data_IF_643972272524
#
_entry.id   IF_643972272524
#
_cell.length_a   1.000
_cell.length_b   1.000
_cell.length_c   1.000
_cell.angle_alpha   90.00
_cell.angle_beta   90.00
_cell.angle_gamma   90.00
#
_symmetry.space_group_name_H-M   'P 1'
#
loop_
_entity.id
_entity.type
_entity.pdbx_description
1 polymer ?
#
# COMPACT_ATOMS: atom_id res chain seq x y z
N UNK A 1 37.75 34.65 -26.15
CA UNK A 1 37.45 33.81 -25.00
C UNK A 1 36.76 33.62 -24.14
N UNK A 2 35.19 33.54 -24.19
CA UNK A 2 34.09 34.22 -23.54
C UNK A 2 33.76 32.85 -22.76
N UNK A 3 33.85 32.80 -21.30
CA UNK A 3 33.47 32.23 -20.23
C UNK A 3 31.51 32.00 -20.12
N UNK A 4 31.46 31.37 -20.30
CA UNK A 4 29.65 30.25 -20.23
C UNK A 4 29.67 30.50 -18.70
N UNK A 5 29.13 31.29 -17.80
CA UNK A 5 28.83 30.80 -16.53
C UNK A 5 27.97 29.63 -17.17
N UNK A 6 27.53 28.41 -16.44
CA UNK A 6 26.75 27.34 -16.16
C UNK A 6 26.50 27.68 -14.75
N UNK A 7 24.84 28.33 -15.06
CA UNK A 7 24.04 28.88 -13.53
C UNK A 7 23.34 27.27 -13.67
N UNK A 8 23.96 26.21 -12.33
CA UNK A 8 23.26 25.33 -11.77
C UNK A 8 22.01 25.69 -11.82
N UNK A 9 20.71 25.48 -12.13
CA UNK A 9 19.58 25.97 -11.46
C UNK A 9 19.70 24.73 -10.11
N UNK A 10 19.07 25.46 -8.76
CA UNK A 10 18.90 24.68 -7.82
C UNK A 10 17.54 23.61 -8.09
N UNK A 11 17.87 22.40 -7.94
CA UNK A 11 17.04 21.53 -8.09
C UNK A 11 15.49 22.21 -6.89
N UNK A 12 14.37 22.68 -7.48
CA UNK A 12 13.30 22.95 -6.76
C UNK A 12 12.78 21.32 -6.32
N UNK A 13 13.14 21.23 -5.09
CA UNK A 13 12.33 20.02 -4.48
C UNK A 13 10.82 20.54 -4.43
N UNK A 14 9.75 20.34 -5.48
CA UNK A 14 8.65 20.30 -5.52
C UNK A 14 8.15 19.98 -4.10
N UNK A 15 8.12 21.06 -2.93
CA UNK A 15 7.18 20.28 -1.77
C UNK A 15 5.69 20.03 -2.44
N UNK A 16 5.26 18.68 -2.35
CA UNK A 16 4.11 18.56 -2.35
C UNK A 16 3.69 17.81 -1.46
N UNK A 17 2.23 18.15 -1.11
CA UNK A 17 1.26 17.36 0.25
C UNK A 17 1.10 16.01 -0.59
N UNK A 18 1.65 14.96 0.50
CA UNK A 18 1.56 13.86 0.27
C UNK A 18 0.03 13.90 0.54
N UNK A 19 -0.70 13.69 -0.81
CA UNK A 19 -2.23 13.52 -0.94
C UNK A 19 -2.19 11.65 -0.82
N UNK A 20 -2.43 11.34 0.16
CA UNK A 20 -3.18 10.15 0.18
C UNK A 20 -4.40 10.00 0.11
N UNK A 21 -4.83 9.21 -1.36
CA UNK A 21 -6.09 8.75 -1.22
C UNK A 21 -6.50 7.52 -1.50
N UNK A 22 -7.93 6.77 -0.96
CA UNK A 22 -8.38 5.46 -1.06
C UNK A 22 -8.65 4.92 -2.67
N UNK A 23 -7.85 4.47 -2.91
CA UNK A 23 -8.06 4.11 -4.11
C UNK A 23 -9.11 2.64 -4.59
N UNK A 24 -9.31 1.54 -3.26
CA UNK A 24 -10.10 0.95 -3.54
C UNK A 24 -10.23 0.55 -1.88
N UNK A 25 -11.45 -0.19 -1.47
CA UNK A 25 -11.63 -0.59 -0.22
C UNK A 25 -10.24 -0.98 0.62
N UNK A 26 -10.11 -0.32 1.01
CA UNK A 26 -8.78 -0.35 2.40
C UNK A 26 -7.47 -0.34 1.72
N UNK A 27 -7.36 0.24 0.63
CA UNK A 27 -6.35 0.49 -0.48
C UNK A 27 -6.01 1.91 -0.61
N UNK A 28 -4.82 2.27 -0.08
CA UNK A 28 -4.67 3.29 -0.16
C UNK A 28 -3.16 3.68 -1.21
N UNK A 29 -3.10 5.44 -1.63
CA UNK A 29 -2.29 5.52 -2.59
C UNK A 29 -1.44 7.28 -2.49
N UNK A 30 -0.48 6.90 -2.38
CA UNK A 30 0.44 7.95 -2.20
C UNK A 30 1.48 8.28 -3.79
N UNK A 31 1.36 9.21 -4.07
CA UNK A 31 2.89 9.45 -5.02
C UNK A 31 2.44 8.98 -6.48
N UNK A 32 3.54 8.82 -6.88
CA UNK A 32 3.56 8.52 -8.30
C UNK A 32 5.38 8.25 -9.02
N UNK A 33 5.46 7.10 -9.56
CA UNK A 33 6.99 6.63 -10.56
C UNK A 33 7.19 5.97 -9.63
N UNK A 34 8.55 5.39 -9.86
CA UNK A 34 9.76 4.57 -9.06
C UNK A 34 10.40 5.07 -8.15
N UNK A 35 10.55 4.51 -6.74
CA UNK A 35 10.20 3.30 -6.49
C UNK A 35 8.70 3.03 -5.97
N UNK A 36 7.69 1.94 -6.46
CA UNK A 36 6.81 1.47 -6.45
C UNK A 36 6.86 0.33 -4.96
N UNK A 37 6.16 0.95 -4.11
CA UNK A 37 6.39 0.18 -2.94
C UNK A 37 5.34 -0.43 -2.29
N UNK A 38 4.67 -1.37 -1.38
CA UNK A 38 3.21 -1.44 -0.63
C UNK A 38 4.08 -1.82 0.69
N UNK A 39 3.14 -1.75 1.77
CA UNK A 39 3.14 -1.55 2.72
C UNK A 39 2.11 -2.71 3.11
N UNK A 40 1.67 -3.68 3.56
CA UNK A 40 0.45 -4.75 4.14
C UNK A 40 0.78 -5.12 5.62
N UNK A 41 -0.82 -4.70 6.22
CA UNK A 41 -1.08 -5.18 7.30
C UNK A 41 -2.70 -6.17 7.33
N UNK A 42 -2.11 -6.71 8.31
CA UNK A 42 -4.18 -7.63 8.30
C UNK A 42 -4.02 -8.66 7.47
N UNK A 43 -3.02 -9.38 6.74
CA UNK A 43 -3.51 -10.52 5.85
C UNK A 43 -4.45 -11.50 6.82
N UNK A 44 -3.92 -11.83 7.88
CA UNK A 44 -4.49 -12.45 8.71
C UNK A 44 -5.58 -11.42 9.74
N UNK A 45 -6.92 -11.18 9.94
CA UNK A 45 -7.31 -10.39 11.08
C UNK A 45 -7.14 -10.55 12.55
N UNK A 46 -6.18 -11.37 12.95
CA UNK A 46 -6.31 -11.34 14.47
C UNK A 46 -4.57 -10.81 14.31
N UNK A 47 -3.78 -10.73 13.54
CA UNK A 47 -2.64 -9.70 13.71
C UNK A 47 -2.47 -8.58 13.75
N UNK A 48 -3.12 -8.04 14.85
CA UNK A 48 -3.33 -6.17 14.64
C UNK A 48 -2.21 -5.44 14.59
N UNK A 49 -0.97 -5.90 14.56
CA UNK A 49 0.40 -5.16 14.78
C UNK A 49 0.43 -4.40 13.34
N UNK A 50 0.16 -5.41 11.92
CA UNK A 50 -0.02 -4.80 10.61
C UNK A 50 -0.94 -3.98 10.57
N UNK A 51 -2.10 -3.83 11.19
CA UNK A 51 -3.56 -3.50 11.11
C UNK A 51 -3.23 -1.75 11.73
N UNK A 52 -2.48 -1.65 12.77
CA UNK A 52 -2.26 -0.62 13.75
C UNK A 52 -0.90 0.48 12.88
N UNK A 53 0.20 -0.68 12.25
CA UNK A 53 0.96 0.27 11.04
C UNK A 53 0.18 0.88 10.27
N UNK A 54 -0.70 -0.24 9.23
CA UNK A 54 -1.10 0.82 8.25
C UNK A 54 -1.61 1.82 8.62
N UNK A 55 -2.83 1.72 9.52
CA UNK A 55 -3.41 2.91 10.54
C UNK A 55 -2.85 4.20 10.59
N UNK A 56 -1.96 3.96 11.17
CA UNK A 56 -0.73 5.81 11.34
C UNK A 56 0.16 5.77 10.46
N UNK A 57 -0.08 4.97 9.59
CA UNK A 57 0.75 5.84 8.00
C UNK A 57 -0.31 6.30 7.01
N UNK A 58 -1.70 5.53 6.79
CA UNK A 58 -2.60 6.92 6.34
C UNK A 58 -3.41 7.74 7.20
N UNK A 59 -3.14 7.44 8.16
CA UNK A 59 -3.70 8.82 9.44
C UNK A 59 -2.43 10.32 8.91
N UNK A 60 -1.31 9.76 9.47
CA UNK A 60 -0.04 10.53 9.24
C UNK A 60 -0.01 11.32 7.82
N UNK A 61 -0.13 10.43 6.73
CA UNK A 61 -0.07 10.65 5.25
C UNK A 61 -1.30 11.80 5.15
N UNK A 62 -2.42 11.49 5.52
CA UNK A 62 -3.73 12.42 5.28
C UNK A 62 -3.61 13.69 5.92
N UNK A 63 -3.01 13.55 7.41
CA UNK A 63 -3.04 14.93 8.80
C UNK A 63 -2.16 15.88 7.72
N UNK A 64 -1.33 15.70 7.73
CA UNK A 64 0.10 17.02 7.30
C UNK A 64 1.40 16.59 7.18
N UNK A 65 1.50 14.63 6.55
CA UNK A 65 3.42 14.05 6.73
C UNK A 65 3.46 14.71 5.02
N UNK A 66 4.98 15.71 5.19
CA UNK A 66 5.17 16.33 3.95
C UNK A 66 6.51 15.28 3.83
N UNK A 67 6.29 14.07 2.73
CA UNK A 67 7.37 13.35 2.45
C UNK A 67 8.15 14.22 1.59
N UNK A 68 8.69 14.56 2.26
CA UNK A 68 10.07 15.80 1.34
C UNK A 68 11.17 15.55 0.90
N UNK A 69 11.46 15.32 -0.56
CA UNK A 69 12.47 14.31 -1.03
C UNK A 69 12.18 12.77 -1.43
N UNK A 70 10.88 12.72 -1.01
CA UNK A 70 10.81 11.36 -1.13
C UNK A 70 9.87 11.07 -2.35
N UNK A 71 10.52 10.30 -3.61
CA UNK A 71 9.93 10.23 -4.53
C UNK A 71 9.37 8.74 -4.77
N UNK A 72 8.45 8.29 -5.93
CA UNK A 72 7.75 7.26 -6.20
C UNK A 72 6.31 6.93 -5.60
N UNK A 73 6.09 5.80 -5.52
CA UNK A 73 4.67 5.22 -5.19
C UNK A 73 3.97 4.41 -3.98
N UNK A 74 3.65 4.79 -3.12
CA UNK A 74 3.36 4.04 -2.23
C UNK A 74 2.02 3.54 -1.94
N UNK A 75 2.27 2.17 -2.03
CA UNK A 75 0.13 1.66 -1.54
C UNK A 75 0.66 1.01 -0.13
N UNK A 76 -0.35 1.19 0.29
CA UNK A 76 -1.02 1.11 1.77
C UNK A 76 -2.34 -0.11 1.93
N UNK A 77 -1.84 -1.02 2.65
CA UNK A 77 -3.35 -1.60 2.07
C UNK A 77 -3.68 -2.35 3.68
N UNK A 78 -4.89 -2.50 4.22
CA UNK A 78 -5.29 -3.66 5.15
C UNK A 78 -5.82 -4.81 4.22
N UNK A 79 -5.41 -6.18 4.47
CA UNK A 79 -5.43 -7.52 3.27
C UNK A 79 -7.09 -7.90 3.63
N UNK A 80 -7.13 -8.38 5.01
CA UNK A 80 -8.98 -9.12 4.99
C UNK A 80 -9.61 -8.16 6.36
N UNK A 81 -10.00 -6.77 5.35
CA UNK A 81 -10.92 -6.26 6.10
C UNK A 81 -11.80 -6.89 7.19
N UNK A 82 -12.83 -7.53 6.38
CA UNK A 82 -13.66 -8.69 7.38
C UNK A 82 -13.29 -9.49 8.33
N UNK A 83 -12.01 -10.07 8.11
CA UNK A 83 -11.28 -10.96 9.37
C UNK A 83 -10.40 -10.14 10.34
N UNK A 84 -10.28 -8.72 9.69
CA UNK A 84 -9.94 -8.00 10.97
C UNK A 84 -10.65 -7.11 12.09
N UNK A 85 -12.57 -6.91 11.26
CA UNK A 85 -13.32 -6.36 12.17
C UNK A 85 -13.52 -7.69 13.27
N UNK A 86 -13.52 -9.32 12.72
CA UNK A 86 -14.04 -10.17 13.46
C UNK A 86 -13.12 -10.69 14.67
N UNK A 87 -11.47 -10.44 14.52
CA UNK A 87 -10.66 -10.40 15.19
C UNK A 87 -9.95 -11.51 14.93
N UNK A 88 -10.57 -12.03 13.90
CA UNK A 88 -9.79 -13.77 13.27
C UNK A 88 -8.77 -13.78 12.29
N UNK A 89 -8.39 -15.17 12.02
CA UNK A 89 -6.99 -15.36 11.09
C UNK A 89 -7.81 -14.87 9.72
N UNK A 90 -9.44 -15.46 9.51
CA UNK A 90 -10.00 -15.74 8.13
C UNK A 90 -11.52 -15.79 8.64
N UNK A 91 -12.10 -15.45 7.32
CA UNK A 91 -13.56 -15.70 7.42
C UNK A 91 -13.88 -16.90 6.73
N UNK A 92 -13.16 -17.20 6.03
CA UNK A 92 -13.86 -18.39 4.89
C UNK A 92 -12.60 -19.24 4.49
N UNK A 93 -11.40 -18.92 4.00
CA UNK A 93 -10.48 -19.13 3.86
C UNK A 93 -9.12 -18.50 4.05
N UNK A 94 -7.83 -19.27 3.83
CA UNK A 94 -6.96 -18.20 4.59
C UNK A 94 -6.60 -17.49 3.09
N UNK A 95 -6.63 -15.96 3.27
CA UNK A 95 -6.41 -14.97 1.98
C UNK A 95 -4.65 -15.47 1.41
N UNK A 96 -3.72 -15.99 2.10
CA UNK A 96 -2.66 -15.87 1.83
C UNK A 96 -2.03 -16.87 0.90
N UNK A 97 -3.21 -18.28 0.39
CA UNK A 97 -3.74 -19.14 -0.44
C UNK A 97 -4.22 -18.64 -1.19
N UNK A 98 -4.82 -17.38 -1.59
CA UNK A 98 -5.99 -17.23 -2.28
C UNK A 98 -5.30 -16.35 -3.86
N UNK A 99 -3.60 -16.47 -3.59
CA UNK A 99 -3.47 -15.57 -5.03
C UNK A 99 -3.00 -16.25 -6.44
N UNK A 100 -3.76 -17.35 -6.42
CA UNK A 100 -3.60 -18.32 -7.12
C UNK A 100 -4.48 -18.55 -8.35
N UNK A 101 -3.98 -18.85 -9.79
CA UNK A 101 -4.76 -18.18 -11.30
C UNK A 101 -5.99 -18.16 -11.18
N UNK A 102 -6.84 -19.36 -10.77
CA UNK A 102 -7.88 -19.73 -10.14
C UNK A 102 -8.71 -19.00 -9.19
N UNK A 103 -8.25 -18.22 -8.37
CA UNK A 103 -9.33 -17.77 -6.98
C UNK A 103 -9.20 -16.08 -7.86
N UNK A 104 -8.49 -15.68 -8.21
CA UNK A 104 -8.64 -14.37 -9.28
C UNK A 104 -9.26 -14.40 -10.42
N UNK A 105 -9.54 -15.42 -10.34
CA UNK A 105 -10.89 -15.56 -11.78
C UNK A 105 -12.30 -15.30 -11.22
N UNK A 106 -12.67 -15.09 -10.04
CA UNK A 106 -13.87 -14.34 -9.03
C UNK A 106 -14.39 -16.03 -8.58
N UNK A 107 -13.11 -16.39 -7.66
CA UNK A 107 -14.01 -16.99 -6.63
C UNK A 107 -14.69 -17.01 -5.65
N UNK A 108 -15.20 -17.99 -4.58
CA UNK A 108 -16.59 -17.65 -3.87
C UNK A 108 -16.62 -17.39 -2.85
N UNK A 109 -14.98 -17.39 -1.89
CA UNK A 109 -15.06 -17.04 -1.01
C UNK A 109 -14.40 -15.65 -0.69
N UNK A 110 -14.93 -14.90 0.37
CA UNK A 110 -14.61 -13.48 0.60
C UNK A 110 -13.23 -13.59 0.55
N UNK A 111 -12.68 -13.91 0.91
CA UNK A 111 -10.76 -13.87 0.19
C UNK A 111 -10.69 -14.28 -0.85
N UNK A 112 -10.94 -15.10 -1.80
CA UNK A 112 -10.63 -14.98 -3.36
C UNK A 112 -11.33 -13.98 -3.43
N UNK A 113 -12.17 -13.43 -3.56
CA UNK A 113 -12.34 -11.90 -3.84
C UNK A 113 -11.65 -11.02 -3.63
N UNK A 114 -11.33 -10.93 -2.65
CA UNK A 114 -10.23 -9.56 -2.02
C UNK A 114 -8.65 -9.78 -2.90
N UNK A 115 -8.24 -11.56 -2.70
CA UNK A 115 -7.54 -11.47 -3.68
C UNK A 115 -7.32 -10.89 -5.02
N UNK A 116 -8.87 -11.09 -5.56
CA UNK A 116 -8.95 -10.57 -6.83
C UNK A 116 -8.84 -9.14 -7.15
N UNK A 117 -9.41 -8.40 -5.62
CA UNK A 117 -9.26 -7.09 -5.90
C UNK A 117 -7.41 -6.57 -6.09
N UNK A 118 -7.07 -7.06 -4.18
CA UNK A 118 -5.57 -6.82 -4.35
C UNK A 118 -4.36 -7.04 -5.23
N UNK A 119 -4.86 -7.80 -6.28
CA UNK A 119 -3.60 -8.59 -7.47
C UNK A 119 -3.68 -7.08 -8.19
N UNK A 120 -4.62 -6.45 -8.22
CA UNK A 120 -4.13 -5.22 -9.00
C UNK A 120 -3.58 -4.28 -8.73
N UNK A 121 -3.05 -4.21 -7.41
CA UNK A 121 -2.52 -3.46 -6.92
C UNK A 121 -1.09 -3.80 -6.35
N UNK A 122 -1.08 -5.10 -5.95
CA UNK A 122 0.22 -5.93 -5.88
C UNK A 122 0.82 -6.58 -7.11
N UNK A 123 0.80 -5.84 -8.21
CA UNK A 123 1.49 -5.96 -9.60
C UNK A 123 2.50 -4.55 -9.88
N UNK A 124 3.59 -5.39 -10.06
CA UNK A 124 4.65 -4.42 -10.65
C UNK A 124 5.43 -3.23 -9.35
N UNK A 125 5.33 -3.67 -8.10
CA UNK A 125 6.01 -3.60 -7.40
C UNK A 125 7.38 -4.23 -7.54
N UNK A 126 7.86 -2.64 -6.90
CA UNK A 126 9.47 -2.89 -6.81
C UNK A 126 10.08 -3.75 -5.19
N UNK A 127 9.25 -2.86 -4.39
CA UNK A 127 9.17 -3.32 -3.00
C UNK A 127 7.71 -4.34 -2.34
N UNK A 128 7.51 -5.06 -1.60
CA UNK A 128 6.64 -5.42 -0.85
C UNK A 128 6.64 -5.62 0.55
N UNK A 129 6.29 -5.31 1.29
CA UNK A 129 6.24 -5.24 2.83
C UNK A 129 5.26 -5.93 3.42
N UNK A 130 5.47 -7.28 3.78
CA UNK A 130 3.96 -7.75 4.37
C UNK A 130 4.23 -7.68 6.21
N UNK A 131 3.00 -7.57 6.95
CA UNK A 131 3.50 -7.14 8.40
C UNK A 131 2.45 -7.87 8.51
N UNK A 132 3.16 -9.09 9.41
CA UNK A 132 2.67 -10.24 9.82
C UNK A 132 2.95 -10.55 11.77
N UNK A 133 2.11 -10.99 12.37
CA UNK A 133 2.66 -11.22 13.76
C UNK A 133 1.98 -12.15 14.35
N UNK A 134 2.50 -13.25 15.20
CA UNK A 134 1.82 -14.46 16.11
C UNK A 134 1.06 -14.20 17.41
#
# INVERSE_FOLDING_TARGET
>A
CSSKTLRIRPSQTRTMRAHVAEVARSVWRSGSGRPRVAILGGVHGNERTGVEVVHRLVDRLTQSARLDGVGGELTLVLGNPEAIAQGVRYVDTDLNRCFGSAALAGGRSREEQRAAVLASYLQDLDVMVDIHAT
#
